data_IF_832027835707
#
_entry.id   IF_832027835707
#
_cell.length_a   1.000
_cell.length_b   1.000
_cell.length_c   1.000
_cell.angle_alpha   90.00
_cell.angle_beta   90.00
_cell.angle_gamma   90.00
#
_symmetry.space_group_name_H-M   'P 1'
#
loop_
_entity.id
_entity.type
_entity.pdbx_description
1 polymer ?
#
# COMPACT_ATOMS: atom_id res chain seq x y z
N UNK A 1 -0.85 -11.42 2.23
CA UNK A 1 -1.30 -12.71 2.33
C UNK A 1 0.32 -13.41 2.60
N UNK A 2 0.02 -14.10 4.12
CA UNK A 2 1.18 -15.01 4.63
C UNK A 2 2.22 -15.44 3.68
N UNK A 3 1.75 -16.19 2.82
CA UNK A 3 2.68 -16.41 1.92
C UNK A 3 3.62 -16.00 1.48
N UNK A 4 3.45 -14.83 0.45
CA UNK A 4 3.84 -13.69 0.26
C UNK A 4 4.97 -12.91 1.09
N UNK A 5 4.47 -13.06 2.61
CA UNK A 5 5.33 -12.44 3.45
C UNK A 5 6.33 -13.25 3.78
N UNK A 6 6.07 -14.64 3.63
CA UNK A 6 7.42 -15.73 3.86
C UNK A 6 8.41 -15.38 2.65
N UNK A 7 7.51 -15.30 1.77
CA UNK A 7 8.62 -14.75 0.52
C UNK A 7 9.87 -14.34 0.78
N UNK A 8 9.10 -13.12 1.03
CA UNK A 8 10.05 -11.56 1.33
C UNK A 8 11.10 -11.83 2.71
N UNK A 9 10.23 -12.47 3.36
CA UNK A 9 10.96 -12.58 4.22
C UNK A 9 12.33 -13.37 4.27
N UNK A 10 11.70 -14.36 3.61
CA UNK A 10 13.22 -15.87 2.60
C UNK A 10 14.17 -14.78 2.13
N UNK A 11 13.66 -13.52 1.47
CA UNK A 11 14.89 -12.95 0.66
C UNK A 11 15.47 -12.11 1.44
N UNK A 12 15.01 -11.52 2.63
CA UNK A 12 15.75 -11.02 3.58
C UNK A 12 15.81 -9.87 3.94
N UNK A 13 13.81 -9.08 3.23
CA UNK A 13 13.69 -8.36 3.55
C UNK A 13 12.69 -8.07 4.94
N UNK A 14 12.70 -6.29 5.90
CA UNK A 14 11.93 -6.81 6.96
C UNK A 14 10.83 -6.10 6.25
N UNK A 15 9.57 -5.35 7.59
CA UNK A 15 8.66 -5.21 7.14
C UNK A 15 8.13 -3.95 7.70
N UNK A 16 7.49 -3.37 6.96
CA UNK A 16 6.30 -1.67 7.71
C UNK A 16 5.24 -2.16 7.97
N UNK A 17 4.28 -1.72 9.16
CA UNK A 17 3.17 -1.79 9.34
C UNK A 17 3.10 -0.49 9.35
N UNK A 18 1.33 -0.69 9.04
CA UNK A 18 0.80 1.05 9.17
C UNK A 18 -0.41 1.04 10.04
N UNK A 19 -0.43 0.23 10.67
CA UNK A 19 -1.21 -0.72 12.00
C UNK A 19 -0.57 -1.82 13.03
N UNK A 20 -0.63 -1.74 13.78
CA UNK A 20 -0.42 -2.90 15.13
C UNK A 20 -1.15 -4.00 14.55
N UNK A 21 -2.24 -4.60 13.84
CA UNK A 21 -2.57 -5.70 13.43
C UNK A 21 -1.64 -6.20 12.06
N UNK A 22 -1.17 -5.16 10.95
CA UNK A 22 -0.72 -5.39 10.05
C UNK A 22 1.01 -5.87 10.64
N UNK A 23 1.40 -5.66 11.87
CA UNK A 23 2.35 -5.86 12.14
C UNK A 23 2.66 -7.19 12.98
N UNK A 24 1.37 -7.46 13.38
CA UNK A 24 1.16 -9.00 13.83
C UNK A 24 1.11 -10.31 12.97
N UNK A 25 0.27 -9.67 11.53
CA UNK A 25 0.31 -10.83 10.68
C UNK A 25 1.97 -10.87 9.90
N UNK A 26 2.17 -9.78 10.08
CA UNK A 26 3.92 -9.92 9.23
C UNK A 26 4.58 -10.45 10.57
N UNK A 27 4.84 -10.39 11.68
CA UNK A 27 5.50 -11.01 12.96
C UNK A 27 4.91 -12.61 12.58
N UNK A 28 3.97 -12.89 12.68
CA UNK A 28 3.56 -14.09 12.40
C UNK A 28 4.28 -14.75 11.14
N UNK A 29 4.37 -14.12 10.04
CA UNK A 29 4.67 -15.12 8.70
C UNK A 29 6.13 -15.02 8.89
N UNK A 30 7.20 -14.62 9.46
CA UNK A 30 8.15 -14.35 9.38
C UNK A 30 8.83 -14.21 10.98
N UNK A 31 8.57 -14.72 11.85
CA UNK A 31 9.14 -14.27 12.77
C UNK A 31 10.71 -13.89 12.76
N UNK A 32 11.15 -12.80 13.44
CA UNK A 32 12.48 -12.24 13.69
C UNK A 32 12.67 -11.47 12.48
N UNK A 33 11.71 -11.34 11.66
CA UNK A 33 12.13 -10.23 11.06
C UNK A 33 12.69 -8.23 11.29
N UNK A 34 13.17 -8.13 11.10
CA UNK A 34 12.97 -6.32 11.29
C UNK A 34 11.86 -5.89 11.04
N UNK A 35 10.83 -5.74 11.97
CA UNK A 35 9.61 -5.00 11.63
C UNK A 35 9.64 -3.38 12.30
N UNK A 36 9.05 -2.77 10.88
CA UNK A 36 8.66 -1.21 11.23
C UNK A 36 7.37 -0.37 11.79
N UNK A 37 7.03 -0.22 12.95
CA UNK A 37 5.34 0.51 13.05
C UNK A 37 5.31 2.01 12.74
N UNK A 38 5.06 2.35 11.27
CA UNK A 38 4.59 3.64 11.71
C UNK A 38 3.04 3.71 10.94
N UNK A 39 2.27 4.52 11.79
CA UNK A 39 0.58 4.56 12.08
C UNK A 39 0.75 6.44 12.74
N UNK A 40 0.08 7.32 12.18
CA UNK A 40 -0.20 8.97 12.08
C UNK A 40 -0.96 8.44 13.49
N UNK A 41 -1.33 7.40 14.21
CA UNK A 41 -2.61 7.32 15.59
C UNK A 41 -2.24 6.03 15.91
N UNK A 42 -0.85 5.94 16.98
CA UNK A 42 -0.66 4.48 17.94
C UNK A 42 -1.34 5.48 19.09
N UNK A 43 -2.06 3.92 19.55
CA UNK A 43 -2.86 4.33 20.83
C UNK A 43 -1.37 3.75 21.76
N UNK A 44 -1.99 4.60 22.79
CA UNK A 44 -0.78 3.85 24.24
C UNK A 44 -0.48 2.85 24.56
N UNK A 45 -1.56 1.96 24.09
CA UNK A 45 -1.63 0.16 24.09
C UNK A 45 -0.99 -0.84 23.73
N UNK A 46 -1.01 0.30 21.99
CA UNK A 46 0.08 -0.62 20.80
C UNK A 46 1.24 -0.18 20.64
N UNK A 47 1.28 1.07 21.30
CA UNK A 47 2.66 1.67 21.89
C UNK A 47 3.89 0.50 23.01
N UNK A 48 2.90 0.33 23.57
CA UNK A 48 3.64 -0.39 24.79
C UNK A 48 3.94 -1.96 24.34
N UNK A 49 2.56 -2.26 23.58
CA UNK A 49 2.72 -4.06 23.38
C UNK A 49 3.57 -4.04 21.74
N UNK A 50 3.71 -3.08 20.79
CA UNK A 50 4.96 -2.93 20.26
C UNK A 50 6.47 -2.68 20.55
N UNK A 51 6.60 -2.38 21.34
CA UNK A 51 8.05 -2.11 22.16
C UNK A 51 8.09 -3.57 22.96
N UNK A 52 7.22 -4.37 23.89
CA UNK A 52 7.34 -5.34 24.32
C UNK A 52 7.61 -6.63 23.06
N UNK A 53 7.07 -6.10 21.90
CA UNK A 53 7.70 -7.15 20.89
C UNK A 53 8.67 -6.87 20.20
N UNK A 54 9.22 -5.99 20.66
CA UNK A 54 10.58 -5.37 20.47
C UNK A 54 10.29 -4.93 18.23
N UNK A 55 9.49 -4.24 17.87
CA UNK A 55 8.96 -3.50 16.84
C UNK A 55 9.91 -2.06 16.53
N UNK A 56 10.63 -1.70 16.03
CA UNK A 56 10.92 -0.20 15.59
C UNK A 56 9.96 0.40 15.42
N UNK A 57 9.58 1.23 16.32
CA UNK A 57 8.93 2.42 15.99
C UNK A 57 8.97 3.95 15.41
N UNK A 58 8.28 4.17 14.48
CA UNK A 58 8.52 5.62 14.15
C UNK A 58 7.38 6.73 15.22
N UNK A 59 7.89 7.58 15.49
CA UNK A 59 6.57 8.68 15.89
C UNK A 59 6.40 9.76 14.74
N UNK A 60 4.83 10.05 15.01
CA UNK A 60 4.82 10.71 13.84
C UNK A 60 4.72 12.07 14.67
N UNK A 61 5.30 12.17 16.22
CA UNK A 61 5.11 13.67 16.40
C UNK A 61 5.70 13.62 17.58
N UNK A 62 6.32 14.89 18.33
CA UNK A 62 7.11 14.80 19.21
C UNK A 62 5.95 14.33 20.53
N UNK A 63 4.68 14.64 20.56
CA UNK A 63 4.14 14.21 21.96
C UNK A 63 3.89 12.55 21.53
N UNK A 64 4.44 12.45 20.66
CA UNK A 64 3.84 10.72 20.27
C UNK A 64 5.86 10.15 21.33
N UNK A 65 6.61 10.85 20.26
CA UNK A 65 8.11 10.51 21.08
C UNK A 65 8.28 10.33 22.41
N UNK A 66 7.79 11.39 23.04
CA UNK A 66 8.14 11.65 24.73
C UNK A 66 6.96 10.52 25.67
N UNK A 67 6.24 9.75 24.19
CA UNK A 67 5.32 8.56 25.17
C UNK A 67 6.38 7.03 24.84
N UNK A 68 6.81 7.11 24.17
CA UNK A 68 8.24 5.91 23.50
C UNK A 68 8.54 5.59 24.88
N UNK A 69 9.19 4.22 25.30
CA UNK A 69 10.40 4.03 25.99
C UNK A 69 11.38 3.13 25.85
N UNK A 70 11.50 3.48 24.52
CA UNK A 70 12.58 2.64 24.00
C UNK A 70 13.27 3.09 22.40
N UNK A 71 13.71 2.93 21.82
CA UNK A 71 14.70 3.62 20.94
C UNK A 71 13.50 3.58 19.79
N UNK A 72 13.39 5.10 19.22
CA UNK A 72 12.64 5.43 18.35
C UNK A 72 12.79 6.22 17.26
N UNK A 73 12.35 6.40 16.44
CA UNK A 73 12.90 7.44 15.48
C UNK A 73 11.40 8.69 15.17
N UNK A 74 11.82 9.56 15.12
CA UNK A 74 10.70 10.46 14.87
C UNK A 74 10.60 10.91 13.15
N UNK A 75 9.59 10.87 13.29
CA UNK A 75 8.73 10.99 11.31
C UNK A 75 8.92 12.79 11.25
N UNK A 76 9.17 13.15 10.50
CA UNK A 76 9.81 14.46 9.73
C UNK A 76 9.23 15.17 8.56
N UNK A 77 8.19 15.49 8.46
CA UNK A 77 8.03 16.35 7.00
C UNK A 77 9.12 17.08 6.11
N UNK A 78 9.75 16.46 5.64
CA UNK A 78 11.05 17.26 4.33
C UNK A 78 10.63 18.25 3.99
N UNK A 79 9.34 18.69 3.46
CA UNK A 79 9.00 19.41 2.61
C UNK A 79 9.66 19.55 1.39
N UNK A 80 9.19 18.73 0.48
CA UNK A 80 10.11 17.99 -0.39
C UNK A 80 8.88 18.70 -1.75
N UNK A 81 8.07 19.35 -1.14
CA UNK A 81 6.66 19.31 -2.28
C UNK A 81 5.85 18.49 -2.29
N UNK A 82 4.98 18.84 -3.22
CA UNK A 82 3.77 17.76 -3.85
C UNK A 82 4.40 16.79 -5.21
N UNK A 83 4.08 15.65 -5.02
CA UNK A 83 3.95 14.93 -6.30
C UNK A 83 3.32 14.91 -7.45
N UNK A 84 2.55 14.50 -8.36
CA UNK A 84 2.05 14.14 -9.24
C UNK A 84 0.62 14.17 -8.79
N UNK A 85 0.33 12.90 -7.47
CA UNK A 85 -0.79 12.62 -6.84
C UNK A 85 -1.15 13.73 -5.58
N UNK A 86 -1.66 14.88 -5.60
CA UNK A 86 -1.52 15.59 -4.85
C UNK A 86 -2.13 14.86 -3.28
N UNK A 87 -3.48 14.34 -3.26
CA UNK A 87 -3.80 13.87 -2.15
C UNK A 87 -2.96 12.67 -1.15
N UNK A 88 -1.92 12.04 -1.98
CA UNK A 88 -1.28 10.95 -1.66
C UNK A 88 0.43 11.87 -0.70
N UNK A 89 0.82 12.89 -1.69
CA UNK A 89 1.89 13.91 -1.41
C UNK A 89 1.54 14.50 0.09
N UNK A 90 2.55 13.94 1.24
CA UNK A 90 2.79 14.96 3.08
C UNK A 90 3.76 15.26 2.99
N UNK A 91 4.69 15.63 1.88
CA UNK A 91 5.96 16.20 2.40
C UNK A 91 5.76 17.75 2.13
N UNK A 92 4.43 18.26 2.25
CA UNK A 92 4.27 19.94 1.76
C UNK A 92 3.79 20.47 3.71
N UNK A 93 3.77 21.51 3.34
CA UNK A 93 3.23 23.13 4.58
C UNK A 93 2.14 22.04 5.07
N UNK A 94 1.99 22.06 6.42
CA UNK A 94 0.55 21.64 7.06
C UNK A 94 0.40 20.57 6.79
N UNK A 95 1.13 19.44 6.53
CA UNK A 95 0.75 18.25 6.69
C UNK A 95 0.62 17.65 7.80
N UNK A 96 -0.10 16.56 8.06
CA UNK A 96 -0.38 15.84 9.73
C UNK A 96 1.04 14.93 9.72
N UNK A 97 1.33 15.04 9.12
CA UNK A 97 2.47 13.57 8.96
C UNK A 97 4.05 13.93 9.44
N UNK A 98 4.70 14.03 10.70
CA UNK A 98 5.42 13.81 10.94
C UNK A 98 5.93 15.49 11.17
N UNK A 99 6.98 15.43 12.08
CA UNK A 99 7.32 17.31 12.39
C UNK A 99 7.99 17.77 11.54
N UNK A 100 7.56 19.28 11.03
CA UNK A 100 7.94 20.53 10.48
C UNK A 100 10.10 19.71 10.15
N UNK A 101 10.36 19.88 9.19
CA UNK A 101 11.95 19.79 9.01
C UNK A 101 12.31 21.38 9.49
N UNK A 102 12.22 22.28 9.73
CA UNK A 102 12.55 23.45 9.71
C UNK A 102 12.17 24.16 11.32
N UNK A 103 11.43 23.14 11.96
CA UNK A 103 11.20 23.49 12.99
C UNK A 103 11.05 22.95 14.25
N UNK A 104 12.19 21.59 14.13
CA UNK A 104 12.73 20.52 15.10
C UNK A 104 13.84 21.34 16.01
N UNK A 105 13.71 20.84 17.40
CA UNK A 105 14.35 21.36 18.62
C UNK A 105 15.83 20.65 18.11
N UNK A 106 16.65 21.32 18.81
CA UNK A 106 18.38 20.88 18.71
C UNK A 106 18.96 19.97 19.54
N UNK A 107 18.21 19.20 20.34
CA UNK A 107 18.64 18.31 21.38
C UNK A 107 17.69 17.44 21.77
N UNK A 108 17.35 17.28 20.40
CA UNK A 108 16.25 15.78 20.32
C UNK A 108 16.84 14.09 20.46
N UNK A 109 16.68 13.23 21.32
CA UNK A 109 16.64 12.01 21.94
C UNK A 109 15.67 11.45 21.25
N UNK A 110 16.27 11.16 19.94
CA UNK A 110 16.06 10.07 19.21
C UNK A 110 16.63 9.13 18.46
N UNK A 111 16.61 7.64 17.81
CA UNK A 111 17.22 6.92 17.86
C UNK A 111 17.17 6.90 16.57
N UNK A 112 16.41 7.29 15.35
CA UNK A 112 16.45 7.44 14.24
C UNK A 112 15.41 8.04 13.82
N UNK A 113 15.58 8.55 12.01
CA UNK A 113 14.27 9.67 11.75
C UNK A 113 14.21 8.91 10.46
N UNK A 114 12.68 9.20 10.31
CA UNK A 114 11.93 9.01 9.22
C UNK A 114 11.45 9.98 8.58
N UNK A 115 11.09 9.58 6.95
CA UNK A 115 10.44 10.45 6.30
C UNK A 115 9.83 9.76 5.49
N UNK A 116 8.50 9.87 4.89
CA UNK A 116 7.79 9.39 3.43
C UNK A 116 7.08 10.56 3.01
N UNK A 117 7.60 10.78 1.42
CA UNK A 117 7.10 11.89 1.12
C UNK A 117 5.64 11.99 0.22
N UNK A 118 5.48 10.63 -0.15
CA UNK A 118 4.39 10.20 -1.03
C UNK A 118 4.20 8.80 -1.61
N UNK A 119 3.26 8.85 -1.93
CA UNK A 119 2.86 7.00 -2.43
C UNK A 119 2.85 7.10 -4.30
N UNK A 120 2.44 8.16 -4.94
CA UNK A 120 2.66 7.68 -6.33
C UNK A 120 3.37 8.95 -6.89
N UNK A 121 3.90 9.32 -8.16
CA UNK A 121 4.80 10.27 -8.91
C UNK A 121 5.58 11.31 -8.12
N UNK A 122 6.09 11.11 -7.20
CA UNK A 122 7.51 11.27 -6.87
C UNK A 122 8.47 10.96 -7.29
N UNK A 123 9.03 12.35 -7.31
CA UNK A 123 10.87 12.64 -8.76
C UNK A 123 11.38 11.59 -8.05
N UNK A 124 12.78 11.44 -8.29
CA UNK A 124 13.90 10.83 -7.61
C UNK A 124 14.66 12.38 -7.33
N UNK A 125 14.68 13.34 -7.56
CA UNK A 125 15.10 14.82 -6.82
C UNK A 125 14.58 14.47 -6.14
N UNK A 126 12.98 14.78 -5.70
CA UNK A 126 12.07 14.75 -4.24
C UNK A 126 12.77 14.08 -3.36
N UNK A 127 12.78 12.81 -3.75
CA UNK A 127 13.58 11.82 -2.85
C UNK A 127 14.66 11.98 -2.39
N UNK A 128 15.36 12.15 -3.35
CA UNK A 128 17.22 12.06 -3.18
C UNK A 128 17.07 13.13 -2.14
N UNK A 129 16.17 14.54 -2.23
CA UNK A 129 16.28 15.74 -1.35
C UNK A 129 16.04 15.13 0.03
N UNK A 130 14.77 14.66 -0.16
CA UNK A 130 14.61 14.20 1.45
C UNK A 130 15.32 13.18 2.22
N UNK A 131 16.07 12.40 1.62
CA UNK A 131 17.10 11.33 1.95
C UNK A 131 18.28 12.28 2.66
N UNK A 132 18.80 13.35 2.01
CA UNK A 132 19.75 14.30 2.27
C UNK A 132 19.29 14.79 3.33
N UNK A 133 18.27 15.57 3.13
CA UNK A 133 17.57 16.08 4.47
C UNK A 133 17.68 14.99 5.85
N UNK A 134 17.40 14.33 5.86
CA UNK A 134 17.69 13.21 6.96
C UNK A 134 19.16 12.60 7.23
N UNK A 135 19.71 12.40 6.21
CA UNK A 135 21.23 12.54 6.26
C UNK A 135 21.95 13.40 7.30
N UNK A 136 21.39 14.78 6.71
CA UNK A 136 21.82 15.86 7.91
C UNK A 136 21.34 15.81 8.71
N UNK A 137 20.28 15.89 9.12
CA UNK A 137 19.93 15.42 10.49
C UNK A 137 20.58 14.58 11.37
N UNK A 138 20.95 13.58 10.46
CA UNK A 138 21.52 12.19 11.38
C UNK A 138 23.13 12.86 11.93
N UNK A 139 23.63 13.46 10.71
CA UNK A 139 25.30 14.08 11.22
C UNK A 139 25.35 14.96 12.26
N UNK A 140 24.10 15.73 12.46
CA UNK A 140 23.74 16.74 13.36
C UNK A 140 23.35 16.08 14.94
N UNK A 141 22.81 14.80 14.44
CA UNK A 141 22.65 14.30 15.99
C UNK A 141 23.29 12.64 16.16
N UNK A 142 24.18 12.90 16.68
CA UNK A 142 25.39 11.56 17.01
C UNK A 142 24.74 10.29 17.26
N UNK A 143 23.52 10.27 17.77
CA UNK A 143 22.88 8.86 18.56
C UNK A 143 22.46 8.27 17.41
N UNK A 144 22.04 8.90 16.42
CA UNK A 144 21.27 8.32 15.53
C UNK A 144 21.75 6.97 15.06
N UNK A 145 20.77 6.06 14.92
CA UNK A 145 21.09 4.58 14.65
C UNK A 145 20.75 4.03 13.24
N UNK A 146 19.83 4.87 12.73
CA UNK A 146 18.78 4.30 11.41
C UNK A 146 18.00 5.78 10.96
N UNK A 147 18.17 5.49 9.75
CA UNK A 147 17.30 6.54 8.75
C UNK A 147 16.49 5.23 7.76
N UNK A 148 15.30 5.83 8.14
CA UNK A 148 14.08 5.39 7.22
C UNK A 148 13.72 6.17 6.06
N UNK A 149 13.87 6.05 4.97
CA UNK A 149 13.57 6.88 3.75
C UNK A 149 12.53 7.01 3.23
N UNK A 150 11.30 5.90 3.58
CA UNK A 150 10.05 6.27 3.41
C UNK A 150 10.37 5.28 1.93
N UNK A 151 8.88 5.75 1.86
CA UNK A 151 8.45 5.02 -0.09
C UNK A 151 8.24 6.55 -0.99
N UNK A 152 6.92 6.43 -2.10
CA UNK A 152 7.28 7.43 -3.02
C UNK A 152 7.29 6.83 -4.18
N UNK A 153 8.11 6.15 -4.86
CA UNK A 153 8.15 5.52 -6.04
C UNK A 153 7.30 4.97 -6.67
N UNK A 154 6.51 5.76 -7.82
CA UNK A 154 5.30 5.03 -8.33
C UNK A 154 5.90 3.60 -9.24
N UNK A 155 4.81 2.82 -9.60
CA UNK A 155 4.82 1.30 -10.45
C UNK A 155 5.42 1.34 -10.99
N UNK A 156 6.10 2.55 -12.21
CA UNK A 156 6.84 2.59 -13.54
C UNK A 156 8.12 2.36 -12.99
N UNK A 157 8.43 2.92 -11.69
CA UNK A 157 9.73 3.44 -11.42
C UNK A 157 10.65 2.07 -10.95
N UNK A 158 11.69 1.98 -11.23
CA UNK A 158 13.20 0.66 -11.10
C UNK A 158 13.63 1.25 -9.68
N UNK A 159 13.48 0.53 -8.46
CA UNK A 159 14.17 0.63 -7.42
C UNK A 159 15.84 0.75 -7.28
N UNK A 160 16.04 -0.03 -8.12
CA UNK A 160 18.14 -0.45 -9.10
C UNK A 160 18.04 1.46 -8.97
N UNK A 161 17.56 2.19 -10.40
CA UNK A 161 17.47 3.35 -10.55
C UNK A 161 17.82 4.42 -9.29
N UNK A 162 16.90 4.41 -8.40
CA UNK A 162 16.56 5.20 -7.15
C UNK A 162 18.00 5.04 -5.85
N UNK A 163 18.54 3.60 -6.41
CA UNK A 163 19.26 3.23 -5.52
C UNK A 163 21.03 3.84 -5.78
N UNK A 164 20.70 3.48 -7.11
CA UNK A 164 22.27 4.20 -8.04
C UNK A 164 22.36 5.86 -7.70
N UNK A 165 20.94 6.40 -7.90
CA UNK A 165 21.34 8.11 -7.97
C UNK A 165 21.60 8.66 -6.16
N UNK A 166 20.76 7.35 -5.31
CA UNK A 166 21.44 8.12 -3.72
C UNK A 166 22.90 8.01 -3.39
N UNK A 167 23.44 6.54 -4.20
CA UNK A 167 24.96 6.24 -3.49
C UNK A 167 25.38 6.97 -4.53
N UNK A 168 25.51 7.88 -5.50
CA UNK A 168 25.86 9.34 -6.20
C UNK A 168 25.79 10.69 -5.53
N UNK A 169 24.39 10.66 -5.49
CA UNK A 169 24.09 12.47 -4.27
C UNK A 169 24.08 12.28 -3.07
N UNK A 170 23.73 10.74 -2.32
CA UNK A 170 24.17 10.61 -0.58
C UNK A 170 24.85 10.12 -0.38
N UNK A 171 26.31 10.10 -0.75
CA UNK A 171 26.88 8.50 0.00
C UNK A 171 26.92 8.47 1.39
N UNK A 172 26.87 9.31 2.02
CA UNK A 172 26.99 9.00 3.67
C UNK A 172 26.12 8.20 4.02
N UNK A 173 24.81 7.61 3.01
CA UNK A 173 23.65 6.32 3.45
C UNK A 173 24.53 5.01 3.52
N UNK A 174 25.45 5.00 2.39
CA UNK A 174 26.25 4.06 1.96
C UNK A 174 27.65 3.56 3.17
N UNK A 175 28.28 4.65 3.97
CA UNK A 175 28.83 4.77 4.90
C UNK A 175 28.93 3.55 6.06
N UNK A 176 27.98 2.46 5.85
CA UNK A 176 27.79 1.75 7.29
C UNK A 176 27.69 2.19 8.34
N UNK A 177 27.38 3.95 8.92
CA UNK A 177 27.24 4.29 10.07
C UNK A 177 25.61 4.38 10.42
N UNK A 178 25.38 4.32 9.88
CA UNK A 178 23.10 4.04 9.77
C UNK A 178 22.81 2.78 9.10
N UNK A 179 21.81 2.07 9.14
CA UNK A 179 21.19 1.05 8.81
C UNK A 179 19.80 2.14 8.14
N UNK A 180 19.60 1.80 7.25
CA UNK A 180 18.84 2.32 6.26
C UNK A 180 17.79 1.39 5.70
N UNK A 181 16.59 2.32 5.93
CA UNK A 181 15.35 1.34 5.56
C UNK A 181 14.41 2.42 4.59
N UNK A 182 13.79 1.42 3.33
CA UNK A 182 12.70 2.02 2.69
C UNK A 182 11.84 1.15 2.64
N UNK A 183 10.88 1.89 2.30
CA UNK A 183 9.33 1.06 2.06
C UNK A 183 8.95 1.60 0.65
N UNK A 184 9.46 1.08 -0.53
CA UNK A 184 8.98 0.93 -1.70
C UNK A 184 8.08 0.32 -2.03
N UNK A 185 6.84 -0.08 -1.44
CA UNK A 185 5.27 -1.06 -1.65
C UNK A 185 5.71 -1.06 -3.09
N UNK A 186 4.51 0.21 -3.80
CA UNK A 186 4.05 0.11 -4.98
C UNK A 186 4.99 -0.47 -5.96
N UNK A 187 6.11 -0.03 -6.16
CA UNK A 187 7.26 -0.26 -7.24
C UNK A 187 7.42 -1.47 -6.95
N UNK A 188 8.07 -2.30 -5.81
CA UNK A 188 7.89 -3.51 -5.93
C UNK A 188 6.35 -4.39 -6.33
N UNK A 189 5.08 -3.90 -5.64
CA UNK A 189 4.55 -5.18 -5.82
C UNK A 189 3.17 -4.57 -6.66
N UNK A 190 3.18 -3.00 -7.07
CA UNK A 190 1.97 -3.03 -8.14
C UNK A 190 1.72 -4.00 -9.32
N UNK A 191 2.86 -4.15 -10.33
CA UNK A 191 3.14 -5.03 -10.92
C UNK A 191 2.95 -6.16 -11.62
N UNK A 192 3.05 -6.87 -9.74
CA UNK A 192 3.42 -8.82 -9.43
C UNK A 192 1.92 -9.33 -9.96
N UNK A 193 0.85 -8.45 -9.55
CA UNK A 193 -0.35 -8.75 -9.57
C UNK A 193 -1.85 -8.42 -10.40
N UNK A 194 -2.10 -8.78 -10.99
CA UNK A 194 -3.46 -9.01 -12.13
C UNK A 194 -4.57 -9.57 -11.60
N UNK A 195 -6.07 -8.24 -11.39
CA UNK A 195 -7.28 -9.28 -11.16
C UNK A 195 -8.10 -9.24 -12.52
N UNK A 196 -8.72 -10.28 -12.20
CA UNK A 196 -9.68 -10.70 -13.48
C UNK A 196 -10.64 -11.12 -12.78
N UNK A 197 -11.95 -10.63 -14.23
CA UNK A 197 -13.43 -10.47 -13.77
C UNK A 197 -14.09 -11.12 -14.74
N UNK A 198 -15.22 -11.88 -14.79
CA UNK A 198 -16.07 -12.21 -15.97
C UNK A 198 -17.07 -11.05 -16.22
N UNK A 199 -17.18 -10.85 -17.41
CA UNK A 199 -18.52 -10.02 -18.62
C UNK A 199 -19.94 -10.64 -18.27
N UNK A 200 -20.53 -10.32 -17.04
CA UNK A 200 -21.87 -10.77 -17.28
C UNK A 200 -22.82 -10.50 -17.96
N UNK A 201 -22.75 -8.93 -18.21
CA UNK A 201 -24.13 -8.79 -19.35
C UNK A 201 -23.30 -7.57 -20.26
N UNK A 202 -23.75 -7.43 -21.33
CA UNK A 202 -23.36 -6.38 -22.39
C UNK A 202 -24.46 -5.52 -22.91
N UNK A 203 -25.04 -4.86 -22.69
CA UNK A 203 -25.83 -3.71 -22.86
C UNK A 203 -25.16 -2.12 -23.41
N UNK A 204 -25.75 -1.93 -24.66
CA UNK A 204 -25.65 -0.51 -25.38
C UNK A 204 -24.09 -0.26 -24.95
N UNK A 205 -22.94 -1.05 -25.39
CA UNK A 205 -22.04 -0.73 -25.11
C UNK A 205 -21.12 -0.09 -24.10
N UNK A 206 -21.86 -0.93 -22.82
CA UNK A 206 -21.47 -1.00 -21.28
C UNK A 206 -21.33 -2.44 -21.27
N UNK A 207 -20.38 -3.15 -20.73
CA UNK A 207 -19.71 -4.59 -20.26
C UNK A 207 -19.78 -4.44 -18.68
N UNK A 208 -20.63 -5.02 -17.43
CA UNK A 208 -20.51 -4.80 -16.52
C UNK A 208 -19.86 -6.31 -15.67
N UNK A 209 -19.49 -6.15 -14.79
CA UNK A 209 -18.56 -7.33 -14.16
C UNK A 209 -18.62 -7.38 -12.71
N UNK A 210 -17.63 -8.55 -12.63
CA UNK A 210 -17.93 -8.66 -10.63
C UNK A 210 -16.54 -7.68 -10.03
N UNK A 211 -16.16 -6.90 -10.22
CA UNK A 211 -15.21 -6.27 -10.18
C UNK A 211 -15.29 -4.80 -10.30
N UNK A 212 -15.82 -4.14 -9.10
CA UNK A 212 -16.18 -2.74 -9.18
C UNK A 212 -15.23 -1.89 -8.26
N UNK A 213 -15.85 -1.00 -7.74
CA UNK A 213 -15.28 -0.08 -6.88
C UNK A 213 -14.19 -0.18 -5.12
N UNK A 214 -15.11 -1.56 -4.76
CA UNK A 214 -15.14 -2.49 -3.88
C UNK A 214 -13.92 -3.42 -3.88
N UNK A 215 -13.38 -3.26 -4.73
CA UNK A 215 -11.91 -3.88 -5.29
C UNK A 215 -11.11 -2.72 -5.97
N UNK A 216 -11.77 -2.38 -6.53
CA UNK A 216 -10.99 -0.82 -7.17
C UNK A 216 -11.03 0.44 -6.98
N UNK A 217 -11.27 0.85 -5.66
CA UNK A 217 -12.00 1.78 -4.71
C UNK A 217 -10.85 3.43 -5.59
N UNK A 218 -9.47 2.94 -5.75
CA UNK A 218 -8.61 3.93 -5.85
C UNK A 218 -8.89 4.87 -7.84
N UNK A 219 -9.22 3.32 -8.71
CA UNK A 219 -9.59 3.41 -9.67
C UNK A 219 -10.69 4.25 -10.11
N UNK A 220 -11.92 3.75 -9.58
CA UNK A 220 -13.39 4.42 -10.21
C UNK A 220 -13.42 5.32 -8.79
N UNK A 221 -12.40 6.27 -8.39
CA UNK A 221 -12.82 7.56 -7.81
C UNK A 221 -11.82 8.53 -8.13
N UNK A 222 -10.68 8.30 -9.00
CA UNK A 222 -9.44 8.50 -8.94
C UNK A 222 -8.85 8.36 -10.41
N UNK A 223 -9.76 8.00 -11.45
CA UNK A 223 -8.96 7.17 -12.36
C UNK A 223 -7.63 7.83 -13.38
N UNK A 224 -7.62 9.08 -13.11
CA UNK A 224 -6.21 9.93 -13.52
C UNK A 224 -4.85 9.28 -12.70
N UNK A 225 -5.29 9.25 -11.40
CA UNK A 225 -4.37 9.27 -10.66
C UNK A 225 -4.14 7.83 -10.60
N UNK A 226 -4.32 6.90 -10.48
CA UNK A 226 -4.81 5.34 -10.42
C UNK A 226 -4.98 4.19 -11.78
N UNK A 227 -3.96 4.85 -12.49
CA UNK A 227 -4.14 3.88 -13.85
C UNK A 227 -3.92 2.43 -13.75
N UNK A 228 -5.25 1.41 -13.84
CA UNK A 228 -5.24 0.06 -13.83
C UNK A 228 -6.00 -0.25 -15.50
N UNK A 229 -4.54 -0.50 -16.37
CA UNK A 229 -4.88 -1.17 -17.59
C UNK A 229 -6.06 -2.05 -17.48
N UNK A 230 -7.14 -2.01 -18.44
CA UNK A 230 -8.02 -2.86 -18.75
C UNK A 230 -7.81 -3.63 -20.24
N UNK A 231 -8.01 -4.70 -19.90
CA UNK A 231 -7.65 -5.67 -21.45
C UNK A 231 -8.93 -6.77 -21.66
N UNK A 232 -9.58 -6.54 -22.04
CA UNK A 232 -10.67 -7.76 -22.91
C UNK A 232 -9.81 -9.17 -23.64
N UNK A 233 -10.63 -9.82 -23.05
CA UNK A 233 -9.79 -10.90 -23.43
C UNK A 233 -11.50 -12.10 -23.22
N UNK A 234 -11.41 -12.92 -24.69
CA UNK A 234 -12.38 -13.91 -24.47
C UNK A 234 -12.77 -14.50 -23.59
N UNK A 235 -13.67 -15.71 -23.58
CA UNK A 235 -13.78 -16.63 -22.58
C UNK A 235 -12.95 -17.60 -22.60
N UNK A 236 -11.49 -17.72 -23.10
CA UNK A 236 -10.09 -18.85 -23.17
C UNK A 236 -8.83 -17.61 -22.77
N UNK A 237 -9.11 -16.65 -22.41
CA UNK A 237 -8.46 -15.45 -22.35
C UNK A 237 -7.35 -14.90 -23.22
N UNK A 238 -7.98 -15.38 -24.05
CA UNK A 238 -7.39 -14.88 -25.72
C UNK A 238 -7.59 -13.66 -25.88
N UNK A 239 -6.89 -12.92 -27.02
CA UNK A 239 -6.93 -11.38 -27.42
C UNK A 239 -8.16 -11.43 -28.72
N UNK A 240 -9.32 -10.88 -28.66
CA UNK A 240 -10.45 -11.26 -30.06
C UNK A 240 -9.81 -10.86 -30.82
N UNK A 241 -9.97 -11.03 -31.86
CA UNK A 241 -9.77 -10.28 -33.18
C UNK A 241 -11.04 -9.74 -33.83
N UNK A 242 -10.94 -8.49 -34.39
CA UNK A 242 -11.68 -7.97 -34.87
C UNK A 242 -11.26 -6.02 -35.05
N UNK A 243 -11.74 -4.76 -35.60
CA UNK A 243 -11.73 -3.87 -35.79
C UNK A 243 -12.50 -3.06 -33.83
N UNK A 244 -11.42 -2.66 -33.38
CA UNK A 244 -11.77 -1.61 -32.25
C UNK A 244 -13.01 -0.67 -31.94
N UNK A 245 -13.66 -0.95 -31.01
CA UNK A 245 -14.79 0.33 -30.79
C UNK A 245 -14.67 0.69 -29.62
N UNK A 246 -15.30 1.32 -29.21
CA UNK A 246 -15.68 2.41 -28.22
C UNK A 246 -16.33 1.61 -26.83
N UNK A 247 -15.73 1.06 -25.71
CA UNK A 247 -16.69 0.41 -24.76
C UNK A 247 -16.87 0.91 -23.66
N UNK A 248 -17.62 0.80 -22.68
CA UNK A 248 -17.28 1.03 -20.89
C UNK A 248 -17.40 0.08 -20.25
N UNK A 249 -16.46 -0.52 -19.25
CA UNK A 249 -16.79 -1.68 -18.14
C UNK A 249 -16.60 -1.28 -17.15
N UNK A 250 -18.19 -1.49 -16.47
CA UNK A 250 -18.60 -0.81 -15.12
C UNK A 250 -18.90 -2.21 -14.01
N UNK A 251 -18.81 -1.84 -12.58
CA UNK A 251 -18.59 -2.99 -11.92
C UNK A 251 -19.96 -3.04 -11.34
N UNK A 252 -20.07 -3.95 -10.51
CA UNK A 252 -21.27 -4.48 -9.94
C UNK A 252 -21.89 -3.66 -8.92
N UNK A 253 -21.69 -2.48 -8.47
CA UNK A 253 -22.37 -1.50 -6.99
C UNK A 253 -23.41 -0.85 -7.80
N UNK A 254 -24.36 -0.72 -6.65
CA UNK A 254 -25.85 0.02 -7.03
C UNK A 254 -25.08 1.48 -6.93
N UNK A 255 -24.35 2.12 -7.66
CA UNK A 255 -24.21 3.68 -7.83
C UNK A 255 -24.02 3.79 -9.61
N UNK A 256 -24.20 5.03 -10.02
CA UNK A 256 -23.60 5.01 -11.15
C UNK A 256 -22.22 5.43 -11.74
N UNK A 257 -21.08 5.79 -10.38
CA UNK A 257 -20.18 5.82 -10.74
C UNK A 257 -19.07 4.85 -10.91
N UNK A 258 -19.88 3.49 -10.19
CA UNK A 258 -18.98 2.28 -10.78
C UNK A 258 -18.76 1.66 -11.92
N UNK A 259 -17.88 2.74 -12.62
CA UNK A 259 -17.22 2.57 -13.79
C UNK A 259 -15.80 2.40 -13.53
N UNK A 260 -14.78 1.23 -14.56
CA UNK A 260 -14.02 0.75 -14.56
C UNK A 260 -13.00 1.81 -15.20
N UNK A 261 -13.79 1.86 -16.32
CA UNK A 261 -13.16 2.79 -17.46
C UNK A 261 -13.64 2.65 -18.96
N UNK A 262 -13.27 3.26 -19.74
CA UNK A 262 -13.55 3.01 -21.21
C UNK A 262 -12.32 2.40 -22.05
N UNK A 263 -12.69 1.08 -22.84
CA UNK A 263 -11.43 0.86 -23.77
C UNK A 263 -11.81 0.95 -24.86
N UNK A 264 -11.01 0.85 -25.93
CA UNK A 264 -10.61 0.50 -27.32
C UNK A 264 -10.87 -0.81 -27.53
N UNK A 265 -11.10 -1.88 -28.04
CA UNK A 265 -10.98 -3.12 -28.02
C UNK A 265 -12.47 -3.28 -29.19
N UNK A 266 -12.17 -4.67 -29.85
CA UNK A 266 -13.13 -5.57 -30.18
C UNK A 266 -14.29 -6.04 -29.50
N UNK A 267 -15.46 -5.96 -30.10
CA UNK A 267 -17.07 -5.76 -29.52
C UNK A 267 -16.42 -7.05 -28.08
N UNK A 268 -16.96 -6.40 -27.29
CA UNK A 268 -16.92 -7.61 -26.01
C UNK A 268 -18.21 -8.38 -25.98
N UNK A 269 -18.22 -9.51 -25.07
CA UNK A 269 -19.55 -10.25 -25.59
C UNK A 269 -19.31 -11.42 -23.48
N UNK A 270 -20.98 -11.29 -23.39
CA UNK A 270 -21.05 -11.98 -22.14
C UNK A 270 -20.57 -13.14 -22.58
N UNK A 271 -19.44 -13.47 -20.85
CA UNK A 271 -18.80 -14.57 -20.87
C UNK A 271 -17.32 -14.35 -21.04
N UNK A 272 -17.13 -13.03 -21.52
CA UNK A 272 -15.59 -12.56 -21.76
C UNK A 272 -14.99 -12.13 -20.30
N UNK A 273 -13.66 -12.11 -20.43
CA UNK A 273 -12.85 -11.93 -19.34
C UNK A 273 -12.31 -10.16 -19.14
N UNK A 274 -11.70 -9.78 -18.06
CA UNK A 274 -11.26 -8.34 -18.23
C UNK A 274 -9.82 -8.45 -17.44
N UNK A 275 -9.25 -8.10 -17.99
CA UNK A 275 -7.67 -8.53 -17.50
C UNK A 275 -7.53 -6.94 -16.45
N UNK A 276 -7.21 -6.84 -15.40
CA UNK A 276 -7.13 -5.75 -14.39
C UNK A 276 -5.22 -5.38 -14.24
N UNK A 277 -4.63 -4.59 -14.74
CA UNK A 277 -3.38 -4.60 -14.70
C UNK A 277 -3.20 -3.61 -13.35
N UNK A 278 -1.68 -4.13 -12.73
CA UNK A 278 -1.49 -3.13 -11.44
C UNK A 278 -2.43 -3.57 -10.41
N UNK A 279 -2.71 -4.98 -10.18
CA UNK A 279 -3.56 -4.86 -9.05
C UNK A 279 -2.89 -5.48 -7.73
N UNK A 280 -1.15 -5.53 -7.69
CA UNK A 280 -0.67 -5.72 -7.03
C UNK A 280 -0.66 -4.56 -5.20
N UNK A 281 -0.87 -3.71 -5.74
CA UNK A 281 -0.45 -2.75 -4.46
C UNK A 281 -2.24 -1.68 -4.74
N UNK A 282 -2.50 -1.62 -3.11
CA UNK A 282 -3.54 -0.66 -2.86
C UNK A 282 -4.83 -0.91 -3.29
N UNK A 283 -4.89 -2.69 -3.86
CA UNK A 283 -6.39 -3.10 -4.09
C UNK A 283 -6.76 -3.81 -3.54
N UNK A 284 -6.55 -5.21 -3.59
CA UNK A 284 -7.67 -6.00 -2.59
C UNK A 284 -7.03 -5.42 -0.72
N UNK A 285 -6.29 -4.78 -0.54
CA UNK A 285 -6.09 -3.75 0.87
C UNK A 285 -7.29 -2.88 1.12
N UNK A 286 -7.76 -2.29 0.10
CA UNK A 286 -8.56 -1.36 0.02
C UNK A 286 -9.99 -1.77 -0.37
N UNK A 287 -10.02 -3.19 -0.25
CA UNK A 287 -11.50 -4.09 -0.06
C UNK A 287 -12.35 -3.08 0.66
N UNK A 288 -13.48 -2.88 0.11
CA UNK A 288 -14.62 -2.19 0.83
C UNK A 288 -16.06 -3.49 0.65
N UNK A 289 -16.87 -3.42 1.69
CA UNK A 289 -17.42 -4.22 2.04
C UNK A 289 -19.13 -3.40 1.52
N UNK A 290 -19.37 -2.86 0.51
CA UNK A 290 -19.97 -2.18 -0.07
C UNK A 290 -21.16 -3.19 -0.49
N UNK A 291 -22.10 -3.17 -0.46
CA UNK A 291 -23.21 -4.10 -1.01
C UNK A 291 -23.64 -5.18 -0.04
N UNK A 292 -22.49 -5.50 0.92
CA UNK A 292 -21.95 -6.92 1.13
C UNK A 292 -21.23 -7.75 0.84
N UNK A 293 -20.33 -7.61 -0.70
CA UNK A 293 -19.82 -7.96 -1.76
C UNK A 293 -18.90 -9.00 -1.02
N UNK A 294 -18.45 -10.15 -0.98
CA UNK A 294 -17.35 -11.11 -0.91
C UNK A 294 -16.32 -10.25 -1.49
N UNK A 295 -15.17 -10.98 -0.38
CA UNK A 295 -13.30 -10.29 -1.03
C UNK A 295 -12.90 -12.04 -1.99
N UNK A 296 -12.58 -11.83 -3.59
CA UNK A 296 -12.29 -12.91 -4.26
C UNK A 296 -11.46 -13.76 -4.12
N UNK A 297 -11.08 -14.71 -4.31
CA UNK A 297 -9.98 -15.60 -4.00
C UNK A 297 -8.77 -14.76 -4.40
N UNK A 298 -7.31 -14.99 -4.13
CA UNK A 298 -6.23 -14.65 -4.31
C UNK A 298 -5.63 -15.78 -4.73
N UNK A 299 -4.72 -16.23 -5.68
CA UNK A 299 -3.97 -17.03 -6.03
C UNK A 299 -2.89 -16.61 -6.53
N UNK A 300 -1.23 -17.47 -5.94
CA UNK A 300 0.13 -17.30 -6.52
C UNK A 300 0.38 -17.70 -8.05
N UNK A 301 1.01 -17.55 -9.07
CA UNK A 301 1.61 -18.07 -9.96
C UNK A 301 2.99 -18.73 -9.44
N UNK A 302 3.07 -19.77 -9.48
CA UNK A 302 4.83 -20.53 -9.21
C UNK A 302 5.60 -20.20 -10.27
N UNK A 303 6.70 -20.58 -10.46
CA UNK A 303 7.61 -20.55 -11.58
C UNK A 303 7.72 -21.75 -12.81
N UNK A 304 7.20 -23.00 -11.96
CA UNK A 304 6.38 -24.06 -13.08
C UNK A 304 5.13 -24.01 -13.50
N UNK A 305 4.62 -22.57 -12.80
CA UNK A 305 2.92 -22.48 -14.01
C UNK A 305 1.78 -23.56 -12.97
N UNK A 306 2.63 -23.83 -12.03
CA UNK A 306 1.35 -24.13 -11.07
C UNK A 306 0.51 -22.51 -10.08
N UNK A 307 -0.87 -22.89 -9.84
CA UNK A 307 -1.44 -21.93 -8.79
C UNK A 307 -1.56 -22.59 -7.67
N UNK A 308 -1.21 -21.68 -6.67
CA UNK A 308 -1.02 -21.97 -5.23
C UNK A 308 -2.18 -20.54 -5.10
N UNK A 309 -3.31 -21.40 -4.08
CA UNK A 309 -4.09 -20.64 -3.32
C UNK A 309 -3.84 -19.70 -2.35
N UNK A 310 -3.32 -18.64 -2.33
CA UNK A 310 -3.11 -17.70 -1.28
C UNK A 310 -3.82 -16.79 -0.17
N UNK A 311 -5.37 -16.90 -0.79
CA UNK A 311 -7.06 -17.01 0.08
C UNK A 311 -7.73 -17.28 -0.80
N UNK A 312 -8.69 -18.26 0.18
CA UNK A 312 -10.14 -18.53 -0.69
C UNK A 312 -10.99 -17.48 -0.64
N UNK A 313 -10.66 -16.57 -0.32
CA UNK A 313 -11.65 -15.03 -0.54
C UNK A 313 -12.94 -15.58 0.19
N UNK A 314 -13.91 -14.82 0.60
CA UNK A 314 -14.80 -15.06 1.42
C UNK A 314 -15.85 -15.87 0.72
N UNK A 315 -16.65 -16.88 2.19
CA UNK A 315 -17.39 -17.49 1.58
C UNK A 315 -19.12 -16.60 2.22
N UNK A 316 -19.82 -16.93 1.98
CA UNK A 316 -21.25 -16.38 2.16
C UNK A 316 -21.57 -16.44 4.37
N UNK A 317 -21.09 -17.16 4.67
CA UNK A 317 -21.06 -17.58 6.02
C UNK A 317 -19.96 -17.08 6.99
N UNK A 318 -19.12 -16.36 6.36
CA UNK A 318 -18.15 -15.16 6.66
C UNK A 318 -18.63 -13.70 7.04
N UNK A 319 -19.45 -13.47 5.64
CA UNK A 319 -20.08 -12.11 5.84
C UNK A 319 -21.38 -12.27 6.88
N UNK A 320 -22.02 -13.88 6.47
CA UNK A 320 -23.55 -13.60 7.65
C UNK A 320 -23.00 -13.29 8.98
N UNK A 321 -21.53 -14.24 8.77
CA UNK A 321 -21.02 -13.76 10.40
C UNK A 321 -20.93 -12.91 11.51
N UNK A 322 -20.45 -11.70 10.23
CA UNK A 322 -19.95 -10.22 10.71
C UNK A 322 -21.07 -9.58 10.77
N UNK A 323 -21.89 -9.88 10.25
CA UNK A 323 -23.51 -9.53 10.54
C UNK A 323 -23.75 -9.81 11.63
N UNK A 324 -24.21 -11.02 12.06
CA UNK A 324 -24.75 -11.49 13.52
C UNK A 324 -24.68 -10.76 14.39
N UNK A 325 -25.33 -10.30 14.86
CA UNK A 325 -26.02 -9.77 16.41
C UNK A 325 -25.02 -10.63 17.28
N UNK A 326 -24.72 -10.40 17.97
CA UNK A 326 -23.95 -10.94 19.90
C UNK A 326 -25.32 -11.39 20.28
N UNK A 327 -25.74 -12.31 21.11
CA UNK A 327 -26.56 -13.01 22.04
C UNK A 327 -26.57 -11.46 22.73
N UNK A 328 -27.76 -10.74 22.38
CA UNK A 328 -28.55 -9.46 23.24
C UNK A 328 -28.85 -10.14 24.52
N UNK A 329 -28.34 -10.49 25.67
CA UNK A 329 -29.41 -10.96 27.00
C UNK A 329 -30.90 -9.86 26.62
N UNK A 330 -31.80 -11.23 26.10
CA UNK A 330 -33.61 -10.78 26.21
C UNK A 330 -33.25 -9.78 27.50
N UNK A 331 -34.33 -8.42 26.71
CA UNK A 331 -35.04 -7.76 27.91
C UNK A 331 -35.54 -8.20 29.36
N UNK A 332 -35.12 -8.49 30.48
CA UNK A 332 -36.19 -9.04 31.54
C UNK A 332 -37.54 -8.53 31.19
N UNK A 333 -38.18 -9.55 30.66
CA UNK A 333 -39.97 -9.03 31.13
C UNK A 333 -40.52 -8.31 32.05
N UNK A 334 -40.31 -6.86 32.11
CA UNK A 334 -40.73 -6.47 33.55
C UNK A 334 -42.47 -6.46 33.38
#
# INVERSE_FOLDING_TARGET
YEALLRHFGGWGFGFEAASFTEGLVAARAWPGAPLLYDSPAKTRTEIARAQALGWVLSANSLDELARTQAPCSLRVNTRTGRGQVAHTSVAVAGSRFGEDFDALPGDLDCAGWHAHIGSQGCTLDQLVLSARRLADLALRHPRTQWLNLGGGLSASARYADYATVLRAEVPELFSGRWRVYTEMGRSLLASTARAYTRVEYVRRGVATVHLGADFLLRRVYRPDDWPCPLQPLDGEFALRPGPPCTQTIAGPLCFAGDVLGTVQAPPIAEGDIVEIGLAGAYTASLWSRHCSRRMPPVFGLAADGALQTLSAGESEEDLLRLWRQADLPTPAEG
#
